data_IF_799654381116
#
_entry.id   IF_799654381116
#
_cell.length_a   1.000
_cell.length_b   1.000
_cell.length_c   1.000
_cell.angle_alpha   90.00
_cell.angle_beta   90.00
_cell.angle_gamma   90.00
#
_symmetry.space_group_name_H-M   'P 1'
#
loop_
_entity.id
_entity.type
_entity.pdbx_description
1 polymer ?
#
# COMPACT_ATOMS: atom_id res chain seq x y z
N UNK A 1 -15.82 -9.40 10.20
CA UNK A 1 -16.05 -8.42 9.49
C UNK A 1 -14.80 -7.51 9.76
N UNK A 2 -13.60 -7.07 9.14
CA UNK A 2 -12.57 -6.32 9.91
C UNK A 2 -13.04 -4.99 10.71
N UNK A 3 -12.89 -4.61 11.60
CA UNK A 3 -13.42 -2.71 12.00
C UNK A 3 -12.36 -1.91 11.63
N UNK A 4 -12.88 -0.73 11.34
CA UNK A 4 -12.50 0.34 10.83
C UNK A 4 -11.36 1.11 11.33
N UNK A 5 -10.96 0.55 12.90
CA UNK A 5 -9.82 0.79 13.41
C UNK A 5 -8.35 -0.22 12.61
N UNK A 6 -8.83 -1.11 13.10
CA UNK A 6 -7.46 -1.75 12.16
C UNK A 6 -7.48 -2.15 10.77
N UNK A 7 -8.27 -1.39 9.63
CA UNK A 7 -7.93 -1.04 8.15
C UNK A 7 -7.27 0.08 8.35
N UNK A 8 -7.57 0.74 9.24
CA UNK A 8 -6.21 2.32 9.18
C UNK A 8 -5.54 2.08 10.03
N UNK A 9 -4.85 1.10 10.56
CA UNK A 9 -3.88 0.89 11.54
C UNK A 9 -3.34 -0.32 10.01
N UNK A 10 -3.63 -0.97 9.06
CA UNK A 10 -2.81 -1.47 7.85
C UNK A 10 -3.07 -0.50 7.07
N UNK A 11 -3.25 0.86 6.64
CA UNK A 11 -2.96 1.16 5.54
C UNK A 11 -1.68 2.59 6.62
N UNK A 12 -1.32 2.38 7.44
CA UNK A 12 -0.54 3.04 7.90
C UNK A 12 0.96 1.86 7.87
N UNK A 13 0.56 1.02 8.17
CA UNK A 13 1.73 -0.09 8.12
C UNK A 13 1.74 -0.04 6.54
N UNK A 14 1.28 0.12 5.13
CA UNK A 14 1.57 -0.38 4.08
C UNK A 14 1.95 1.31 3.77
N UNK A 15 1.91 2.69 4.27
CA UNK A 15 2.11 3.38 3.91
C UNK A 15 3.68 3.95 4.14
N UNK A 16 4.57 3.29 3.18
CA UNK A 16 6.03 3.64 2.87
C UNK A 16 6.51 3.07 1.67
N UNK A 17 7.06 3.74 1.11
CA UNK A 17 7.89 3.52 -0.49
C UNK A 17 8.20 1.51 0.02
N UNK A 18 8.93 1.47 0.42
CA UNK A 18 9.98 0.34 0.61
C UNK A 18 8.66 -0.83 1.17
N UNK A 19 8.18 -0.66 1.69
CA UNK A 19 6.43 -1.66 2.17
C UNK A 19 5.88 -1.80 1.04
N UNK A 20 5.67 -0.72 0.19
CA UNK A 20 5.01 -1.04 -0.90
C UNK A 20 5.37 -1.81 -2.41
N UNK A 21 6.63 -2.00 -2.22
CA UNK A 21 7.77 -2.15 -3.27
C UNK A 21 8.00 -3.52 -3.09
N UNK A 22 7.67 -4.32 -1.78
CA UNK A 22 8.16 -5.65 -1.05
C UNK A 22 6.70 -5.86 -1.42
N UNK A 23 5.44 -5.67 -1.37
CA UNK A 23 4.02 -5.89 -1.12
C UNK A 23 3.85 -6.13 -2.72
N UNK A 24 4.29 -5.66 -3.58
CA UNK A 24 4.26 -5.13 -5.11
C UNK A 24 4.53 -6.67 -5.76
N UNK A 25 6.25 -6.86 -5.23
CA UNK A 25 7.02 -7.89 -5.62
C UNK A 25 5.93 -9.37 -5.01
N UNK A 26 5.71 -9.08 -3.77
CA UNK A 26 5.07 -10.23 -3.44
C UNK A 26 3.63 -10.68 -4.18
N UNK A 27 2.99 -9.54 -4.37
CA UNK A 27 1.86 -9.80 -5.16
C UNK A 27 2.27 -10.30 -6.75
N UNK A 28 3.15 -10.66 -7.16
CA UNK A 28 3.85 -11.13 -8.53
C UNK A 28 3.82 -12.77 -8.05
N UNK A 29 4.49 -13.18 -6.70
CA UNK A 29 4.60 -14.81 -6.58
C UNK A 29 5.13 -14.17 -5.45
N UNK A 30 5.99 -15.48 -4.52
CA UNK A 30 6.78 -15.61 -3.61
C UNK A 30 8.18 -15.13 -4.28
N UNK A 31 8.75 -14.61 -3.10
CA UNK A 31 10.36 -13.90 -3.26
C UNK A 31 11.05 -14.28 -1.91
N UNK A 32 12.51 -14.63 -2.30
CA UNK A 32 13.20 -14.81 -0.91
C UNK A 32 13.89 -13.98 -0.46
N UNK A 33 14.70 -13.79 0.60
CA UNK A 33 15.38 -12.49 0.91
C UNK A 33 16.30 -11.72 0.38
N UNK A 34 16.87 -12.79 -0.35
CA UNK A 34 17.84 -12.46 -1.59
C UNK A 34 17.42 -12.12 -2.63
N UNK A 35 15.96 -12.17 -3.06
CA UNK A 35 15.73 -11.38 -4.35
C UNK A 35 15.42 -9.82 -4.00
N UNK A 36 15.03 -9.59 -2.31
CA UNK A 36 14.47 -8.01 -2.15
C UNK A 36 15.94 -7.49 -1.97
N UNK A 37 17.16 -8.03 -2.19
CA UNK A 37 18.26 -7.04 -2.14
C UNK A 37 18.84 -6.46 -3.40
N UNK A 38 17.72 -7.32 -4.69
CA UNK A 38 18.45 -7.16 -6.34
C UNK A 38 17.41 -5.82 -6.17
N UNK A 39 15.97 -5.84 -5.96
CA UNK A 39 14.96 -5.31 -7.02
C UNK A 39 15.36 -3.88 -6.07
N UNK A 40 15.09 -3.90 -4.37
CA UNK A 40 14.99 -2.68 -3.68
C UNK A 40 15.96 -1.25 -3.65
N UNK A 41 17.32 -1.56 -4.21
CA UNK A 41 18.16 -1.04 -3.54
C UNK A 41 18.60 -0.32 -2.09
N UNK A 42 18.05 -0.93 -1.51
CA UNK A 42 18.23 -1.12 0.36
C UNK A 42 19.14 -2.07 1.03
N UNK A 43 19.69 -1.58 2.04
CA UNK A 43 20.32 -2.41 2.57
C UNK A 43 19.80 -3.50 3.49
N UNK A 44 19.95 -5.13 3.46
CA UNK A 44 19.56 -5.89 4.43
C UNK A 44 19.18 -5.66 5.74
N UNK A 45 19.50 -5.11 6.53
CA UNK A 45 19.30 -4.74 7.92
C UNK A 45 17.69 -3.62 8.02
N UNK A 46 17.53 -2.80 6.57
CA UNK A 46 16.32 -2.35 6.48
C UNK A 46 15.04 -3.08 5.96
N UNK A 47 15.47 -4.11 5.22
CA UNK A 47 14.68 -5.15 4.73
C UNK A 47 14.46 -5.80 5.67
N UNK A 48 14.92 -6.46 6.14
CA UNK A 48 14.63 -8.28 7.52
C UNK A 48 12.98 -6.59 8.78
N UNK A 49 13.52 -5.32 9.08
CA UNK A 49 12.95 -4.66 9.48
C UNK A 49 11.26 -4.32 8.81
N UNK A 50 10.99 -4.26 7.87
CA UNK A 50 9.93 -3.84 6.81
C UNK A 50 9.10 -5.28 6.72
N UNK A 51 9.96 -6.45 6.63
CA UNK A 51 9.58 -7.74 6.53
C UNK A 51 8.53 -8.28 7.70
N UNK A 52 9.43 -7.97 9.19
CA UNK A 52 8.87 -8.28 10.12
C UNK A 52 7.41 -7.49 10.68
N UNK A 53 7.80 -5.86 10.79
CA UNK A 53 6.47 -5.07 10.43
C UNK A 53 5.19 -5.79 9.72
N UNK A 54 5.38 -5.72 8.45
CA UNK A 54 4.37 -6.52 7.76
C UNK A 54 4.15 -7.93 7.94
N UNK A 55 4.98 -8.56 8.32
CA UNK A 55 4.50 -9.88 9.26
C UNK A 55 3.54 -9.83 10.26
N UNK A 56 3.81 -8.67 11.38
CA UNK A 56 3.28 -8.70 12.66
C UNK A 56 1.69 -8.04 12.42
N UNK A 57 1.88 -7.14 11.72
CA UNK A 57 0.24 -7.21 11.49
C UNK A 57 -0.27 -8.24 10.04
N UNK A 58 0.17 -8.98 9.88
CA UNK A 58 -0.50 -10.65 9.36
C UNK A 58 -0.17 -9.99 8.18
N UNK A 59 0.07 -9.46 7.05
CA UNK A 59 0.08 -8.75 5.51
C UNK A 59 0.52 -9.71 4.64
N UNK A 60 1.60 -10.68 5.22
CA UNK A 60 2.78 -11.46 4.84
C UNK A 60 3.14 -12.10 5.57
N UNK A 61 3.66 -13.62 5.46
CA UNK A 61 4.11 -14.56 6.26
C UNK A 61 5.50 -14.98 5.37
N UNK A 62 6.02 -16.20 5.93
CA UNK A 62 7.05 -17.08 5.20
C UNK A 62 7.31 -18.48 5.31
N UNK A 63 7.37 -18.99 4.69
CA UNK A 63 8.25 -20.56 4.72
C UNK A 63 9.62 -20.27 5.06
N UNK A 64 10.14 -21.60 5.22
CA UNK A 64 11.93 -21.82 5.44
C UNK A 64 12.33 -22.37 4.12
N UNK A 65 12.77 -22.32 3.54
CA UNK A 65 13.26 -23.36 2.03
C UNK A 65 15.01 -23.47 1.94
N UNK A 66 15.69 -24.63 3.02
CA UNK A 66 16.83 -24.69 3.10
C UNK A 66 17.21 -23.28 4.03
N UNK A 67 18.13 -22.77 3.83
CA UNK A 67 18.73 -21.58 4.35
C UNK A 67 17.68 -20.17 4.02
N UNK A 68 16.81 -20.22 3.31
CA UNK A 68 16.32 -19.34 2.78
C UNK A 68 14.83 -19.01 3.51
N UNK A 69 14.88 -17.89 3.48
CA UNK A 69 12.94 -17.20 4.33
C UNK A 69 12.79 -16.64 2.63
N UNK A 70 11.67 -17.53 2.22
CA UNK A 70 10.89 -17.19 1.31
C UNK A 70 9.33 -17.14 1.80
N UNK A 71 8.96 -15.17 1.09
CA UNK A 71 7.86 -14.27 1.94
C UNK A 71 6.61 -14.85 1.18
N UNK A 72 5.67 -14.81 1.28
CA UNK A 72 4.59 -14.22 0.42
C UNK A 72 3.52 -13.73 1.26
N UNK A 73 2.29 -13.25 0.37
CA UNK A 73 1.16 -12.38 1.03
C UNK A 73 0.32 -13.37 1.91
N UNK A 74 -0.12 -12.99 2.67
CA UNK A 74 -1.45 -13.45 3.44
C UNK A 74 -2.76 -12.12 3.02
N UNK A 75 -2.61 -11.67 3.52
CA UNK A 75 -4.10 -10.47 3.14
C UNK A 75 -4.32 -10.16 1.97
N UNK A 76 -5.82 -10.65 1.66
CA UNK A 76 -6.50 -10.54 0.24
C UNK A 76 -6.69 -9.09 0.03
N UNK A 77 -6.60 -8.21 0.82
CA UNK A 77 -6.58 -6.56 0.18
C UNK A 77 -5.70 -5.82 -0.20
N UNK A 78 -4.19 -6.25 -0.22
CA UNK A 78 -3.32 -5.88 -0.83
C UNK A 78 -3.30 -5.64 -2.08
N UNK A 79 -3.36 -6.65 -2.82
CA UNK A 79 -3.49 -6.97 -4.75
C UNK A 79 -4.77 -5.86 -4.90
N UNK A 80 -5.72 -5.15 -4.32
CA UNK A 80 -6.91 -4.42 -4.55
C UNK A 80 -6.30 -3.51 -4.37
N UNK A 81 -5.25 -3.37 -3.37
CA UNK A 81 -5.49 -1.96 -2.64
C UNK A 81 -4.10 -1.34 -3.53
N UNK A 82 -3.00 -2.28 -3.96
CA UNK A 82 -1.77 -1.93 -4.79
C UNK A 82 -2.52 -1.76 -6.45
N UNK A 83 -3.26 -2.29 -6.46
CA UNK A 83 -4.17 -1.83 -8.06
C UNK A 83 -4.31 -0.04 -8.04
N UNK A 84 -5.21 0.38 -6.74
CA UNK A 84 -5.31 1.39 -6.54
C UNK A 84 -4.75 2.68 -6.72
N UNK A 85 -3.63 2.12 -5.81
CA UNK A 85 -2.53 2.80 -5.54
C UNK A 85 -1.58 3.38 -7.20
N UNK A 86 -1.37 2.52 -7.80
CA UNK A 86 -0.58 2.49 -9.24
C UNK A 86 -1.55 3.11 -10.25
N UNK A 87 -2.84 3.52 -9.89
CA UNK A 87 -3.54 4.26 -10.81
C UNK A 87 -3.78 5.81 -11.02
N UNK A 88 -3.16 6.06 -12.56
CA UNK A 88 -2.73 7.75 -12.74
C UNK A 88 -4.11 8.25 -12.41
N UNK A 89 -4.21 9.25 -11.58
CA UNK A 89 -5.51 10.44 -11.56
C UNK A 89 -5.12 11.60 -11.85
N UNK A 90 -4.92 11.40 -13.40
CA UNK A 90 -5.08 12.75 -13.81
C UNK A 90 -6.26 13.99 -13.96
N UNK A 91 -7.06 13.26 -13.79
CA UNK A 91 -8.50 14.41 -13.48
C UNK A 91 -8.68 14.45 -12.15
N UNK A 92 -9.22 15.47 -11.78
CA UNK A 92 -9.41 16.00 -10.50
C UNK A 92 -11.32 16.11 -10.30
N UNK A 93 -11.65 15.18 -9.55
CA UNK A 93 -13.51 15.13 -8.91
C UNK A 93 -14.07 16.89 -9.78
N UNK A 94 -14.86 16.70 -10.28
CA UNK A 94 -15.61 18.45 -10.79
C UNK A 94 -15.88 18.76 -9.02
N UNK A 95 -15.68 20.35 -9.03
CA UNK A 95 -16.64 20.77 -8.26
C UNK A 95 -17.81 20.97 -8.36
N UNK A 96 -18.63 20.92 -7.28
CA UNK A 96 -20.03 20.93 -7.33
C UNK A 96 -20.87 22.39 -7.78
N UNK A 97 -21.54 22.32 -8.08
CA UNK A 97 -22.09 23.60 -9.67
C UNK A 97 -22.95 24.37 -8.38
N UNK A 98 -23.35 23.89 -7.23
CA UNK A 98 -24.10 24.54 -6.20
C UNK A 98 -23.79 24.00 -5.05
N UNK A 99 -24.22 24.53 -3.54
CA UNK A 99 -24.66 23.86 -2.28
C UNK A 99 -25.80 23.28 -2.79
N UNK A 100 -24.82 21.71 -1.96
CA UNK A 100 -26.25 20.74 -2.19
C UNK A 100 -26.89 20.62 -1.39
N UNK A 101 -27.24 21.58 -0.05
CA UNK A 101 -28.16 21.82 0.60
C UNK A 101 -28.96 23.08 0.74
N UNK A 102 -28.54 24.20 0.15
CA UNK A 102 -29.10 25.55 0.11
C UNK A 102 -29.29 25.84 -1.34
N UNK A 103 -28.74 25.24 -2.24
CA UNK A 103 -29.27 25.36 -3.63
C UNK A 103 -28.44 26.97 -4.54
N UNK A 104 -28.28 28.03 -3.55
CA UNK A 104 -28.49 29.40 -3.41
C UNK A 104 -26.83 30.03 -3.78
N UNK A 105 -25.88 29.09 -3.45
CA UNK A 105 -24.28 29.31 -2.84
C UNK A 105 -23.89 28.76 -4.88
N UNK A 106 -23.11 30.30 -5.51
CA UNK A 106 -22.18 29.53 -6.22
C UNK A 106 -20.49 29.07 -6.05
N UNK A 107 -20.40 27.86 -6.56
CA UNK A 107 -18.76 28.12 -6.21
C UNK A 107 -18.18 28.77 -6.36
N UNK A 108 -17.02 29.19 -5.70
CA UNK A 108 -16.41 30.43 -6.01
C UNK A 108 -15.18 30.00 -7.12
N UNK A 109 -15.16 29.23 -7.72
CA UNK A 109 -13.93 28.62 -8.79
C UNK A 109 -13.11 29.05 -8.40
N UNK A 110 -12.21 28.38 -8.72
CA UNK A 110 -10.30 28.32 -8.83
C UNK A 110 -10.00 29.58 -8.99
N UNK A 111 -9.51 30.60 -8.07
CA UNK A 111 -8.58 31.48 -8.02
C UNK A 111 -7.67 31.14 -9.03
N UNK A 112 -6.80 31.66 -10.05
CA UNK A 112 -5.85 31.23 -11.16
C UNK A 112 -4.92 32.20 -10.01
N UNK A 113 -3.77 31.81 -9.76
CA UNK A 113 -2.49 32.28 -9.15
C UNK A 113 -1.81 32.28 -10.60
#
# INVERSE_FOLDING_TARGET
>A
MRPIGKKVELLKVIAHPARIRILDELAKGVKCVSDFEEFLEISQPNISQHLSLLRSHGLIDYYIDGRLRCYFLVDPIIPDLLEVIKKDYCESLPAPACCPVTRKGKYPGKRRH
#
